data_IF_630463769375
#
_entry.id   IF_630463769375
#
_cell.length_a   1.000
_cell.length_b   1.000
_cell.length_c   1.000
_cell.angle_alpha   90.00
_cell.angle_beta   90.00
_cell.angle_gamma   90.00
#
_symmetry.space_group_name_H-M   'P 1'
#
loop_
_entity.id
_entity.type
_entity.pdbx_description
1 polymer ?
#
# COMPACT_ATOMS: atom_id res chain seq x y z
N UNK A 1 27.13 -17.03 13.24
CA UNK A 1 26.86 -15.74 13.46
C UNK A 1 27.78 -15.00 12.48
N UNK A 2 29.27 -14.88 12.49
CA UNK A 2 30.03 -14.06 11.62
C UNK A 2 29.91 -14.41 10.52
N UNK A 3 29.49 -15.50 9.99
CA UNK A 3 29.75 -16.03 8.92
C UNK A 3 28.54 -15.54 8.03
N UNK A 4 27.34 -15.54 9.02
CA UNK A 4 26.34 -15.46 8.35
C UNK A 4 25.89 -13.98 7.64
N UNK A 5 26.81 -13.04 8.83
CA UNK A 5 26.83 -11.57 8.46
C UNK A 5 27.56 -11.05 7.75
N UNK A 6 29.03 -12.00 7.14
CA UNK A 6 29.59 -11.52 5.87
C UNK A 6 28.99 -12.69 4.66
N UNK A 7 27.95 -12.93 4.67
CA UNK A 7 26.94 -13.13 3.39
C UNK A 7 25.76 -12.68 3.00
N UNK A 8 25.24 -11.70 4.28
CA UNK A 8 23.94 -11.66 4.38
C UNK A 8 23.42 -10.60 2.70
N UNK A 9 24.58 -9.88 2.64
CA UNK A 9 24.59 -8.77 0.83
C UNK A 9 24.16 -10.30 -0.01
N UNK A 10 24.59 -11.44 0.25
CA UNK A 10 24.27 -12.56 -0.75
C UNK A 10 23.14 -13.10 -0.84
N UNK A 11 22.85 -13.04 0.20
CA UNK A 11 21.22 -13.74 0.63
C UNK A 11 20.33 -14.08 -0.09
N UNK A 12 19.85 -13.13 -0.97
CA UNK A 12 18.92 -12.91 -2.21
C UNK A 12 19.72 -13.77 -3.30
N UNK A 13 20.95 -13.92 -3.65
CA UNK A 13 21.58 -14.52 -4.59
C UNK A 13 21.15 -16.08 -4.37
N UNK A 14 21.62 -16.04 -3.63
CA UNK A 14 21.37 -17.65 -2.46
C UNK A 14 20.14 -18.50 -2.83
N UNK A 15 18.89 -16.99 -2.17
CA UNK A 15 17.79 -17.41 -2.53
C UNK A 15 17.27 -17.55 -3.82
N UNK A 16 17.37 -17.18 -4.48
CA UNK A 16 17.70 -17.29 -6.07
C UNK A 16 17.75 -18.79 -6.40
N UNK A 17 18.81 -18.78 -6.50
CA UNK A 17 19.47 -20.31 -7.38
C UNK A 17 19.26 -21.57 -6.51
N UNK A 18 18.94 -20.96 -4.84
CA UNK A 18 18.44 -22.30 -4.38
C UNK A 18 17.01 -22.81 -3.89
N UNK A 19 16.54 -21.69 -3.93
CA UNK A 19 14.89 -21.85 -3.69
C UNK A 19 13.91 -21.38 -5.17
N UNK A 20 14.13 -20.30 -5.70
CA UNK A 20 13.34 -20.34 -7.04
C UNK A 20 13.73 -21.10 -8.31
N UNK A 21 15.27 -21.23 -8.81
CA UNK A 21 15.61 -22.18 -9.69
C UNK A 21 15.90 -23.25 -9.30
N UNK A 22 15.27 -23.72 -8.40
CA UNK A 22 15.21 -24.81 -7.55
C UNK A 22 16.36 -25.96 -8.05
N UNK A 23 17.56 -25.05 -7.85
CA UNK A 23 19.15 -26.32 -8.40
C UNK A 23 19.16 -26.71 -7.18
N UNK A 24 20.04 -27.89 -7.18
CA UNK A 24 20.23 -28.79 -6.12
C UNK A 24 21.54 -27.96 -5.36
N UNK A 25 21.73 -28.61 -3.94
CA UNK A 25 22.49 -27.75 -3.12
C UNK A 25 23.80 -27.55 -3.67
N UNK A 26 24.17 -28.61 -4.39
CA UNK A 26 25.78 -28.55 -5.26
C UNK A 26 25.89 -27.73 -6.92
N UNK A 27 24.86 -28.05 -7.54
CA UNK A 27 24.53 -26.88 -8.60
C UNK A 27 24.24 -25.21 -7.92
N UNK A 28 23.49 -24.91 -6.93
CA UNK A 28 23.40 -23.35 -6.13
C UNK A 28 24.60 -23.02 -5.77
N UNK A 29 25.39 -24.05 -5.27
CA UNK A 29 26.80 -24.11 -4.75
C UNK A 29 27.43 -23.29 -6.02
N UNK A 30 27.89 -23.94 -6.50
CA UNK A 30 28.83 -23.92 -7.92
C UNK A 30 28.48 -22.33 -8.59
N UNK A 31 27.08 -22.42 -8.96
CA UNK A 31 26.35 -21.09 -9.71
C UNK A 31 26.43 -19.69 -8.85
N UNK A 32 26.89 -19.70 -7.35
CA UNK A 32 27.19 -18.99 -6.59
C UNK A 32 28.27 -18.58 -6.59
N UNK A 33 29.08 -19.53 -6.57
CA UNK A 33 30.98 -19.60 -6.67
C UNK A 33 31.26 -18.68 -7.76
N UNK A 34 30.69 -19.33 -9.08
CA UNK A 34 30.96 -18.45 -10.20
C UNK A 34 30.41 -17.21 -9.79
N UNK A 35 29.47 -16.66 -9.68
CA UNK A 35 28.96 -14.92 -9.68
C UNK A 35 29.59 -14.11 -8.17
N UNK A 36 29.81 -15.00 -6.90
CA UNK A 36 30.59 -14.16 -6.09
C UNK A 36 32.24 -14.19 -6.16
N UNK A 37 32.65 -14.25 -7.20
CA UNK A 37 33.80 -14.48 -8.00
C UNK A 37 35.53 -14.77 -6.94
N UNK A 38 35.27 -14.77 -5.48
CA UNK A 38 36.41 -14.76 -4.56
C UNK A 38 36.10 -16.61 -3.63
N UNK A 39 34.98 -17.02 -3.59
CA UNK A 39 35.13 -18.34 -2.51
C UNK A 39 34.48 -19.19 -2.97
N UNK A 40 35.27 -20.42 -2.36
CA UNK A 40 35.25 -21.98 -2.18
C UNK A 40 34.60 -22.87 -1.31
N UNK A 41 33.36 -22.31 -1.00
CA UNK A 41 32.91 -23.75 -0.04
C UNK A 41 32.94 -24.53 0.12
N UNK A 42 33.24 -25.24 1.24
CA UNK A 42 33.20 -26.64 1.13
C UNK A 42 30.83 -27.15 1.37
N UNK A 43 30.64 -28.37 0.94
CA UNK A 43 29.47 -28.57 1.15
C UNK A 43 28.98 -28.28 2.49
N UNK A 44 29.34 -28.55 3.39
CA UNK A 44 29.03 -28.81 4.42
C UNK A 44 28.76 -27.27 5.09
N UNK A 45 30.20 -26.55 4.38
CA UNK A 45 29.67 -24.57 4.90
C UNK A 45 28.73 -24.69 3.92
N UNK A 46 28.25 -24.90 2.99
CA UNK A 46 27.22 -24.04 2.31
C UNK A 46 25.66 -24.72 3.02
N UNK A 47 26.10 -25.66 3.63
CA UNK A 47 24.49 -26.16 4.50
C UNK A 47 24.62 -25.69 5.53
N UNK A 48 25.67 -24.92 6.01
CA UNK A 48 25.70 -24.56 7.33
C UNK A 48 25.44 -23.11 7.41
N UNK A 49 25.70 -22.21 6.03
CA UNK A 49 25.19 -20.91 5.24
C UNK A 49 24.02 -20.93 5.77
N UNK A 50 23.15 -21.76 4.20
CA UNK A 50 21.36 -21.92 4.23
C UNK A 50 20.79 -21.91 5.56
N UNK A 51 21.43 -22.86 6.84
CA UNK A 51 20.83 -22.30 7.56
C UNK A 51 20.68 -21.34 8.84
N UNK A 52 21.79 -21.10 8.37
CA UNK A 52 22.46 -19.75 8.72
C UNK A 52 21.55 -18.44 8.87
N UNK A 53 21.26 -18.52 7.15
CA UNK A 53 20.39 -17.06 6.61
C UNK A 53 18.86 -17.79 6.23
N UNK A 54 18.81 -18.85 7.04
CA UNK A 54 17.50 -19.14 7.03
C UNK A 54 16.62 -19.57 5.58
N UNK A 55 17.52 -19.57 4.85
CA UNK A 55 16.83 -20.31 3.38
C UNK A 55 16.72 -21.76 3.31
N UNK A 56 15.30 -22.17 2.98
CA UNK A 56 14.98 -23.72 3.33
C UNK A 56 13.80 -23.89 1.79
N UNK A 57 14.35 -25.14 0.79
CA UNK A 57 13.37 -24.93 0.04
C UNK A 57 11.75 -25.94 0.58
N UNK A 58 11.72 -26.83 1.51
CA UNK A 58 10.82 -27.17 2.21
C UNK A 58 10.30 -27.52 3.59
N UNK A 59 9.12 -27.38 3.59
CA UNK A 59 8.62 -27.51 5.35
C UNK A 59 8.63 -29.26 5.65
N UNK A 60 9.01 -29.70 6.63
CA UNK A 60 9.05 -31.11 6.87
C UNK A 60 8.66 -31.21 8.19
N UNK A 61 8.77 -32.68 8.91
CA UNK A 61 8.53 -32.57 10.14
C UNK A 61 7.34 -31.80 10.96
N UNK A 62 8.01 -32.21 12.32
CA UNK A 62 7.12 -31.29 13.28
C UNK A 62 6.56 -29.88 13.25
N UNK A 63 7.40 -29.19 11.80
CA UNK A 63 7.14 -28.32 11.30
C UNK A 63 5.60 -27.90 10.61
N UNK A 64 5.81 -28.83 9.82
CA UNK A 64 5.06 -29.50 8.33
C UNK A 64 3.20 -29.57 9.56
N UNK A 65 3.56 -30.61 10.58
CA UNK A 65 2.18 -30.84 11.29
C UNK A 65 1.96 -29.56 11.83
N UNK A 66 2.78 -28.88 12.48
CA UNK A 66 2.41 -27.36 13.08
C UNK A 66 1.61 -26.25 11.98
N UNK A 67 2.20 -26.74 10.59
CA UNK A 67 1.90 -25.62 9.74
C UNK A 67 0.16 -26.19 9.20
N UNK A 68 -0.09 -27.48 9.23
CA UNK A 68 -1.24 -27.95 8.64
C UNK A 68 -2.24 -27.98 9.74
N UNK A 69 -1.86 -28.32 11.14
CA UNK A 69 -3.01 -27.63 12.04
C UNK A 69 -3.43 -25.72 11.98
N UNK A 70 -2.58 -24.68 11.12
CA UNK A 70 -2.92 -23.94 11.01
C UNK A 70 -3.19 -23.34 9.55
N UNK A 71 -3.81 -24.63 8.89
CA UNK A 71 -4.22 -24.56 7.50
C UNK A 71 -5.96 -24.93 8.17
N UNK A 72 -5.75 -26.03 9.11
CA UNK A 72 -6.93 -26.77 8.85
C UNK A 72 -8.09 -25.45 9.99
N UNK A 73 -7.70 -24.49 10.67
CA UNK A 73 -7.75 -23.54 11.54
C UNK A 73 -8.57 -22.47 10.46
N UNK A 74 -8.20 -22.26 9.45
CA UNK A 74 -8.75 -21.36 8.45
C UNK A 74 -10.20 -22.40 8.03
N UNK A 75 -10.90 -21.80 7.59
CA UNK A 75 -12.14 -21.74 6.57
C UNK A 75 -11.62 -22.55 5.79
N UNK A 76 -11.59 -23.58 4.88
CA UNK A 76 -11.30 -23.80 3.49
C UNK A 76 -10.00 -24.29 3.60
N UNK A 77 -8.85 -24.16 4.76
CA UNK A 77 -7.51 -24.39 4.60
C UNK A 77 -7.00 -23.55 3.35
N UNK A 78 -7.11 -22.53 2.24
CA UNK A 78 -6.75 -22.20 1.85
C UNK A 78 -6.39 -20.61 1.68
N UNK A 79 -6.78 -20.01 2.13
CA UNK A 79 -7.18 -18.71 2.89
C UNK A 79 -5.32 -17.89 3.96
N UNK A 80 -4.57 -18.58 3.38
CA UNK A 80 -3.57 -18.55 4.66
C UNK A 80 -2.45 -18.41 3.64
N UNK A 81 -1.38 -17.66 4.13
CA UNK A 81 0.24 -17.55 3.31
C UNK A 81 1.13 -17.86 4.74
N UNK A 82 1.73 -18.93 4.24
CA UNK A 82 2.39 -19.83 5.34
C UNK A 82 3.75 -19.94 5.18
N UNK A 83 4.59 -18.92 6.26
CA UNK A 83 5.96 -18.84 6.20
C UNK A 83 6.90 -19.65 7.03
N UNK A 84 8.06 -20.48 6.74
CA UNK A 84 8.72 -20.55 8.37
C UNK A 84 10.32 -20.10 7.55
N UNK A 85 10.92 -19.47 9.05
CA UNK A 85 11.75 -18.50 9.12
C UNK A 85 12.00 -17.70 7.94
N UNK A 86 9.99 -17.41 7.45
CA UNK A 86 10.57 -16.31 6.12
C UNK A 86 10.47 -16.50 4.92
N UNK A 87 10.06 -17.87 4.62
CA UNK A 87 10.26 -18.56 3.52
C UNK A 87 9.18 -18.77 3.01
N UNK A 88 8.46 -18.27 1.81
CA UNK A 88 6.68 -18.46 1.95
C UNK A 88 6.56 -20.08 1.46
N UNK A 89 6.04 -21.00 2.11
CA UNK A 89 5.82 -22.65 1.88
C UNK A 89 4.29 -22.64 1.15
N UNK A 90 4.39 -23.82 0.20
CA UNK A 90 3.55 -24.54 -0.44
C UNK A 90 2.36 -24.83 0.10
N UNK A 91 0.99 -24.57 0.55
CA UNK A 91 0.01 -25.08 1.15
C UNK A 91 -0.23 -26.64 0.89
N UNK A 92 -0.28 -26.84 -0.47
CA UNK A 92 -0.76 -27.82 -1.21
C UNK A 92 1.02 -29.14 -0.42
N UNK A 93 1.90 -28.71 -0.52
CA UNK A 93 3.31 -29.74 -0.16
C UNK A 93 3.26 -29.84 1.02
N UNK A 94 2.74 -29.13 1.99
CA UNK A 94 2.23 -29.00 3.49
C UNK A 94 1.25 -29.87 3.87
N UNK A 95 0.07 -29.78 3.03
CA UNK A 95 -0.87 -31.09 3.31
C UNK A 95 -0.47 -32.78 2.74
N UNK A 96 -0.07 -32.50 1.71
CA UNK A 96 0.78 -33.81 1.09
C UNK A 96 1.64 -34.14 2.11
N UNK A 97 3.09 -33.77 2.41
CA UNK A 97 3.51 -34.00 3.45
C UNK A 97 2.98 -34.88 4.77
N UNK A 98 2.27 -34.29 5.28
CA UNK A 98 1.20 -34.46 6.53
C UNK A 98 0.48 -36.18 5.55
N UNK A 99 0.01 -35.71 4.94
CA UNK A 99 -1.24 -36.85 4.52
C UNK A 99 0.07 -38.53 4.19
N UNK A 100 1.33 -38.35 3.92
CA UNK A 100 2.02 -39.22 2.73
C UNK A 100 2.54 -39.67 4.47
N UNK A 101 2.93 -39.43 5.85
CA UNK A 101 3.51 -39.55 6.79
C UNK A 101 2.80 -40.04 7.89
N UNK A 102 1.81 -41.51 8.40
CA UNK A 102 1.49 -41.83 9.29
C UNK A 102 2.02 -42.18 10.66
N UNK A 103 3.51 -41.86 10.99
CA UNK A 103 4.57 -42.11 11.36
C UNK A 103 5.31 -41.06 12.06
N UNK A 104 5.38 -40.28 13.35
CA UNK A 104 5.40 -39.56 14.16
C UNK A 104 7.06 -38.82 13.98
N UNK A 105 6.86 -37.62 13.80
CA UNK A 105 8.19 -36.96 13.39
C UNK A 105 9.34 -37.13 14.15
N UNK A 106 10.52 -37.23 14.07
CA UNK A 106 11.54 -37.53 15.12
C UNK A 106 11.53 -35.86 15.06
N UNK A 107 11.85 -35.86 16.79
CA UNK A 107 12.31 -34.63 17.12
C UNK A 107 13.48 -34.10 17.15
N UNK A 108 14.39 -34.31 16.21
CA UNK A 108 15.97 -34.29 15.82
C UNK A 108 16.25 -32.50 15.81
N UNK A 109 15.58 -31.93 15.12
CA UNK A 109 16.10 -30.01 14.82
C UNK A 109 14.90 -29.14 15.87
N UNK A 110 15.59 -28.16 16.33
CA UNK A 110 15.07 -26.72 16.68
C UNK A 110 13.79 -26.51 15.63
N UNK A 111 12.40 -26.44 16.37
CA UNK A 111 11.53 -25.94 15.29
C UNK A 111 11.61 -24.58 14.94
N UNK A 112 11.33 -24.40 13.37
CA UNK A 112 11.39 -23.46 13.37
C UNK A 112 10.51 -22.21 13.39
N UNK A 113 10.92 -21.01 13.32
CA UNK A 113 9.63 -20.08 13.50
C UNK A 113 8.94 -20.16 12.25
N UNK A 114 7.30 -20.34 12.71
CA UNK A 114 6.54 -20.20 11.84
C UNK A 114 5.77 -19.03 12.14
N UNK A 115 5.22 -18.39 10.77
CA UNK A 115 4.18 -17.12 11.04
C UNK A 115 3.70 -17.13 10.06
N UNK A 116 2.11 -17.43 9.88
CA UNK A 116 0.91 -17.08 9.13
C UNK A 116 0.90 -15.56 8.74
N UNK A 117 -0.12 -15.77 7.83
CA UNK A 117 -1.12 -14.57 7.18
C UNK A 117 -2.45 -15.02 7.01
N UNK A 118 -3.36 -14.68 7.64
CA UNK A 118 -4.71 -15.08 7.10
C UNK A 118 -5.18 -14.09 6.28
N UNK A 119 -5.63 -14.50 4.79
CA UNK A 119 -6.00 -13.61 3.52
C UNK A 119 -8.06 -13.51 4.04
N UNK A 120 -8.38 -12.69 3.46
CA UNK A 120 -10.18 -13.01 3.40
C UNK A 120 -10.39 -13.60 2.14
N UNK A 121 -9.19 -14.16 1.13
CA UNK A 121 -9.89 -15.03 -0.09
C UNK A 121 -9.01 -15.92 -0.27
N UNK A 122 -8.80 -16.55 -1.58
CA UNK A 122 -8.20 -17.84 -1.61
C UNK A 122 -7.65 -17.08 -2.95
N UNK A 123 -6.24 -17.68 -2.81
CA UNK A 123 -5.46 -16.86 -3.80
C UNK A 123 -4.83 -17.93 -5.37
N UNK A 124 -5.56 -18.68 -5.96
CA UNK A 124 -5.66 -19.79 -6.61
C UNK A 124 -4.41 -19.87 -7.53
N UNK A 125 -4.31 -18.38 -7.91
CA UNK A 125 -2.86 -18.70 -8.75
C UNK A 125 -1.58 -19.46 -8.12
N UNK A 126 -1.71 -19.02 -7.31
CA UNK A 126 -0.56 -19.75 -5.89
C UNK A 126 -0.49 -21.60 -6.21
N UNK A 127 -1.59 -21.93 -6.68
CA UNK A 127 -1.27 -23.38 -6.98
C UNK A 127 -0.60 -23.58 -8.44
N UNK A 128 0.01 -22.31 -9.24
CA UNK A 128 0.48 -22.80 -10.42
C UNK A 128 2.33 -22.31 -9.91
N UNK A 129 2.72 -23.17 -10.17
CA UNK A 129 4.55 -23.30 -9.86
C UNK A 129 5.37 -22.25 -10.56
N UNK A 130 4.64 -21.43 -11.16
CA UNK A 130 5.52 -20.36 -11.84
C UNK A 130 5.50 -19.07 -11.14
N UNK A 131 3.58 -18.78 -10.99
CA UNK A 131 3.18 -17.96 -9.97
C UNK A 131 4.04 -18.28 -9.28
N UNK A 132 3.78 -19.44 -8.06
CA UNK A 132 4.03 -19.75 -6.98
C UNK A 132 5.79 -18.93 -6.88
N UNK A 133 6.72 -19.06 -7.49
CA UNK A 133 7.65 -19.06 -7.28
C UNK A 133 8.12 -17.49 -7.55
N UNK A 134 7.95 -16.71 -8.30
CA UNK A 134 7.60 -15.72 -8.58
C UNK A 134 7.41 -14.79 -7.86
N UNK A 135 6.18 -14.83 -7.18
CA UNK A 135 5.67 -14.46 -5.77
C UNK A 135 6.38 -14.79 -4.58
N UNK A 136 6.92 -15.90 -4.28
CA UNK A 136 7.93 -16.00 -3.59
C UNK A 136 8.77 -15.38 -3.36
N UNK A 137 9.78 -15.33 -4.39
CA UNK A 137 10.64 -13.94 -4.83
C UNK A 137 10.38 -12.80 -4.27
N UNK A 138 9.32 -12.50 -5.04
CA UNK A 138 8.94 -11.05 -4.69
C UNK A 138 8.68 -10.71 -3.29
N UNK A 139 8.17 -11.90 -2.44
CA UNK A 139 7.89 -11.30 -0.82
C UNK A 139 9.24 -11.30 0.17
N UNK A 140 10.10 -12.76 -0.47
CA UNK A 140 11.73 -12.40 0.12
C UNK A 140 12.10 -11.49 -0.26
N UNK A 141 12.00 -10.94 -1.84
CA UNK A 141 12.60 -9.46 -1.33
C UNK A 141 12.35 -8.24 -0.71
N UNK A 142 11.12 -8.39 -0.86
CA UNK A 142 10.43 -7.65 -0.55
C UNK A 142 11.47 -7.35 1.25
N UNK A 143 11.13 -8.48 2.09
CA UNK A 143 11.64 -8.24 3.55
C UNK A 143 12.78 -8.10 3.50
N UNK A 144 13.63 -8.66 2.90
CA UNK A 144 15.16 -7.73 3.11
C UNK A 144 15.02 -6.02 2.61
N UNK A 145 14.36 -5.68 1.48
CA UNK A 145 14.32 -4.38 2.20
C UNK A 145 13.77 -3.92 3.08
N UNK A 146 12.30 -4.57 3.78
CA UNK A 146 12.13 -3.91 5.09
C UNK A 146 12.84 -3.90 6.09
N UNK A 147 13.72 -5.40 6.24
CA UNK A 147 14.77 -5.43 7.44
C UNK A 147 15.84 -4.10 7.46
N UNK A 148 16.27 -4.53 6.03
CA UNK A 148 17.47 -3.31 5.75
C UNK A 148 16.86 -2.01 6.17
N UNK A 149 16.07 -1.78 5.76
CA UNK A 149 15.46 -0.23 6.19
C UNK A 149 15.02 0.56 7.45
N UNK A 150 14.34 -0.88 8.31
CA UNK A 150 14.37 -0.76 9.89
C UNK A 150 16.16 -0.57 10.36
N UNK A 151 16.47 -1.60 9.93
CA UNK A 151 18.04 -1.41 10.69
C UNK A 151 19.15 -0.39 10.41
N UNK A 152 18.99 -0.09 8.88
CA UNK A 152 19.54 0.88 8.88
C UNK A 152 18.94 2.49 9.69
N UNK A 153 17.64 2.39 9.96
CA UNK A 153 16.73 3.42 10.54
C UNK A 153 16.62 4.74 9.40
N UNK A 154 16.07 4.35 8.40
CA UNK A 154 15.61 4.63 7.28
C UNK A 154 13.75 5.24 7.70
N UNK A 155 13.80 3.95 7.97
CA UNK A 155 12.25 4.67 8.93
C UNK A 155 12.19 4.66 10.37
N UNK A 156 12.58 5.00 10.40
CA UNK A 156 12.87 5.47 12.49
C UNK A 156 11.44 6.02 13.00
N UNK A 157 11.28 5.45 14.10
CA UNK A 157 10.08 6.94 14.43
C UNK A 157 10.49 7.89 14.79
N UNK A 158 9.66 9.14 14.71
CA UNK A 158 9.85 10.35 15.16
C UNK A 158 9.33 10.76 16.67
N UNK A 159 9.44 11.62 17.22
CA UNK A 159 9.55 12.34 18.59
C UNK A 159 8.24 11.87 18.87
N UNK A 160 7.01 11.58 18.04
CA UNK A 160 5.67 11.19 18.92
C UNK A 160 5.64 9.39 18.54
N UNK A 161 6.54 8.95 17.98
CA UNK A 161 6.23 7.04 17.73
C UNK A 161 6.13 6.90 16.20
N UNK A 162 5.95 7.77 15.42
CA UNK A 162 5.09 7.64 13.90
C UNK A 162 6.60 7.57 13.28
N UNK A 163 6.20 6.34 12.55
CA UNK A 163 7.46 5.78 11.48
C UNK A 163 7.25 6.46 10.27
N UNK A 164 8.45 6.42 9.21
CA UNK A 164 8.81 7.09 7.97
C UNK A 164 8.23 8.23 7.87
N UNK A 165 8.45 9.62 8.72
CA UNK A 165 8.38 10.62 8.87
C UNK A 165 9.62 11.79 8.73
N UNK A 166 10.28 11.53 8.30
CA UNK A 166 11.14 12.52 7.26
C UNK A 166 10.85 13.26 6.55
N UNK A 167 11.26 14.27 6.31
CA UNK A 167 11.42 15.40 5.18
C UNK A 167 11.34 14.66 3.87
N UNK A 168 12.35 13.69 3.68
CA UNK A 168 12.49 12.96 2.50
C UNK A 168 11.43 12.05 2.17
N UNK A 169 10.55 11.02 3.21
CA UNK A 169 10.06 10.52 3.20
C UNK A 169 8.53 10.60 2.62
N UNK A 170 8.18 11.93 3.44
CA UNK A 170 7.07 12.56 3.14
C UNK A 170 6.59 13.21 1.38
N UNK A 171 7.92 13.52 0.88
CA UNK A 171 8.39 13.94 -0.13
C UNK A 171 8.07 12.99 -1.24
N UNK A 172 8.66 11.63 -0.83
CA UNK A 172 8.26 10.73 -1.13
C UNK A 172 7.02 10.26 -1.73
N UNK A 173 6.26 9.72 -0.57
CA UNK A 173 4.91 9.89 -0.42
C UNK A 173 4.00 10.62 -1.13
N UNK A 174 4.10 11.91 -0.64
CA UNK A 174 3.52 13.17 -1.79
C UNK A 174 3.70 12.85 -3.61
N UNK A 175 5.21 12.98 -3.83
CA UNK A 175 5.13 12.27 -4.91
C UNK A 175 4.18 10.82 -5.33
N UNK A 176 4.60 9.73 -4.83
CA UNK A 176 3.42 8.77 -5.02
C UNK A 176 1.92 8.79 -4.89
N UNK A 177 1.93 9.76 -4.08
CA UNK A 177 0.07 10.04 -3.91
C UNK A 177 -0.42 11.28 -5.42
N UNK A 178 0.83 11.93 -6.03
CA UNK A 178 0.47 12.62 -6.88
C UNK A 178 0.57 11.96 -8.30
N UNK A 179 1.62 10.75 -8.30
CA UNK A 179 1.66 9.83 -9.25
C UNK A 179 -0.13 8.92 -9.50
N UNK A 180 -0.47 8.70 -8.57
CA UNK A 180 -2.00 7.99 -8.47
C UNK A 180 -3.03 9.01 -8.58
N UNK A 181 -2.93 10.26 -8.13
CA UNK A 181 -3.76 11.07 -8.61
C UNK A 181 -4.19 11.41 -10.21
N UNK A 182 -2.91 11.90 -10.68
CA UNK A 182 -2.74 12.05 -12.06
C UNK A 182 -3.55 10.92 -12.47
N UNK A 183 -2.91 9.69 -12.51
CA UNK A 183 -3.59 8.75 -13.11
C UNK A 183 -4.87 8.03 -13.08
N UNK A 184 -5.21 8.34 -11.83
CA UNK A 184 -6.53 7.97 -11.59
C UNK A 184 -7.64 9.14 -12.06
N UNK A 185 -7.24 10.71 -12.38
CA UNK A 185 -8.12 11.31 -13.07
C UNK A 185 -8.00 11.86 -14.55
N UNK A 186 -6.65 10.65 -14.91
CA UNK A 186 -6.75 10.57 -16.59
C UNK A 186 -7.69 9.93 -17.21
N UNK A 187 -8.20 8.50 -16.31
CA UNK A 187 -8.52 7.73 -16.15
C UNK A 187 -10.23 8.27 -16.03
N UNK A 188 -10.73 9.20 -15.52
CA UNK A 188 -11.75 9.78 -15.21
C UNK A 188 -11.83 10.26 -16.70
N UNK A 189 -11.23 11.08 -17.20
CA UNK A 189 -11.74 12.22 -18.32
C UNK A 189 -11.62 11.12 -20.19
N UNK A 190 -10.74 10.27 -19.72
CA UNK A 190 -11.20 9.01 -20.82
C UNK A 190 -12.67 8.46 -20.54
N UNK A 191 -12.86 8.01 -19.60
CA UNK A 191 -14.32 7.76 -19.68
C UNK A 191 -15.33 8.51 -20.06
N UNK A 192 -15.02 9.78 -19.67
CA UNK A 192 -15.76 10.95 -20.13
C UNK A 192 -15.35 11.52 -21.62
N UNK A 193 -14.54 11.12 -22.54
CA UNK A 193 -14.19 11.90 -23.60
C UNK A 193 -13.07 12.47 -23.83
N UNK A 194 -12.67 13.33 -22.56
CA UNK A 194 -11.98 14.18 -22.35
C UNK A 194 -10.52 13.45 -22.66
N UNK A 195 -9.78 13.32 -24.12
CA UNK A 195 -8.56 13.34 -24.29
C UNK A 195 -7.41 13.72 -24.08
N UNK A 196 -7.88 14.99 -24.51
CA UNK A 196 -6.56 15.80 -23.98
C UNK A 196 -5.91 16.10 -22.67
N UNK A 197 -7.01 16.44 -22.04
CA UNK A 197 -6.85 16.91 -20.72
C UNK A 197 -6.42 15.12 -20.13
N UNK A 198 -7.05 14.18 -20.31
CA UNK A 198 -6.08 13.13 -19.86
C UNK A 198 -4.60 12.69 -20.64
N UNK A 199 -4.37 13.51 -21.79
CA UNK A 199 -3.40 12.93 -21.85
C UNK A 199 -2.12 13.71 -21.15
N UNK A 200 -2.43 15.33 -20.91
CA UNK A 200 -1.29 15.92 -20.28
C UNK A 200 -1.40 15.57 -19.11
N UNK A 201 -2.47 15.06 -18.13
CA UNK A 201 -2.33 14.92 -17.10
C UNK A 201 -1.37 13.11 -16.98
N UNK A 202 -1.41 12.50 -18.23
CA UNK A 202 -0.47 11.21 -18.44
C UNK A 202 1.00 11.49 -18.44
N UNK A 203 1.43 13.00 -19.03
CA UNK A 203 2.06 13.16 -19.49
C UNK A 203 3.00 13.51 -18.44
N UNK A 204 2.32 14.51 -17.76
CA UNK A 204 2.82 14.65 -16.49
C UNK A 204 2.74 13.51 -15.06
N UNK A 205 2.00 12.91 -15.11
CA UNK A 205 2.12 10.93 -14.67
C UNK A 205 3.89 10.97 -14.85
N UNK A 206 3.81 10.17 -16.27
CA UNK A 206 4.87 9.78 -16.51
C UNK A 206 6.18 10.04 -16.36
N UNK A 207 6.48 12.13 -15.92
CA UNK A 207 7.27 12.49 -15.54
C UNK A 207 8.07 11.91 -13.84
N UNK A 208 7.12 11.56 -13.56
CA UNK A 208 7.27 11.69 -12.06
C UNK A 208 8.09 9.89 -11.96
N UNK A 209 7.99 9.07 -12.90
CA UNK A 209 8.17 7.17 -12.95
C UNK A 209 9.72 7.24 -12.41
N UNK A 210 10.47 8.27 -12.88
CA UNK A 210 12.22 8.25 -12.76
C UNK A 210 12.21 8.35 -10.90
N UNK A 211 11.64 9.75 -10.20
CA UNK A 211 11.90 9.55 -8.81
C UNK A 211 10.34 8.26 -8.34
N UNK A 212 9.75 8.12 -8.76
CA UNK A 212 9.47 7.23 -8.21
C UNK A 212 9.98 5.47 -7.98
N UNK A 213 10.71 5.59 -8.93
CA UNK A 213 11.71 4.36 -8.85
C UNK A 213 12.84 4.39 -7.75
N UNK A 214 12.98 5.18 -7.49
CA UNK A 214 14.46 5.75 -7.13
C UNK A 214 13.93 5.91 -5.25
N UNK A 215 12.20 6.39 -5.28
CA UNK A 215 12.04 6.02 -3.66
C UNK A 215 12.18 5.08 -2.30
N UNK A 216 12.38 4.93 -1.44
CA UNK A 216 12.57 4.11 -0.29
C UNK A 216 11.72 3.88 0.16
N UNK A 217 10.47 4.79 0.34
CA UNK A 217 9.13 4.65 1.01
C UNK A 217 8.47 3.57 1.29
N UNK A 218 8.19 2.59 2.12
CA UNK A 218 7.73 1.38 2.13
C UNK A 218 5.99 1.15 1.31
N UNK A 219 5.42 2.48 1.18
CA UNK A 219 4.04 2.24 0.31
C UNK A 219 5.06 1.69 -1.22
N UNK A 220 5.94 2.13 -1.81
CA UNK A 220 6.45 2.33 -3.02
C UNK A 220 5.68 1.54 -4.08
N UNK A 221 6.05 0.02 -3.81
CA UNK A 221 5.77 -1.21 -4.98
C UNK A 221 3.70 -1.60 -4.48
N UNK A 222 3.44 -1.08 -3.38
CA UNK A 222 1.77 -1.76 -2.93
C UNK A 222 0.99 -0.28 -3.58
N UNK A 223 1.80 1.24 -3.49
CA UNK A 223 1.30 1.92 -4.23
C UNK A 223 0.93 2.06 -6.09
N UNK A 224 2.37 1.42 -6.10
CA UNK A 224 2.35 0.73 -7.95
C UNK A 224 1.57 0.34 -8.12
N UNK A 225 1.59 -0.97 -7.27
CA UNK A 225 0.63 -1.81 -8.14
C UNK A 225 -0.62 -1.75 -7.59
N UNK A 226 -1.35 -0.69 -7.08
CA UNK A 226 -2.62 -0.26 -6.44
C UNK A 226 -3.07 0.55 -8.02
N UNK A 227 -2.03 1.42 -8.26
CA UNK A 227 -2.22 2.22 -9.48
C UNK A 227 -2.59 1.54 -10.79
N UNK A 228 -1.99 0.11 -11.16
CA UNK A 228 -1.76 -0.08 -11.89
C UNK A 228 -3.14 -1.82 -12.00
N UNK A 229 -3.51 -1.81 -10.77
CA UNK A 229 -4.93 -2.79 -10.78
C UNK A 229 -5.82 -1.50 -11.20
N UNK A 230 -5.79 -0.26 -10.41
CA UNK A 230 -6.96 0.72 -11.19
C UNK A 230 -6.89 0.55 -12.64
N UNK A 231 -5.57 1.17 -13.58
CA UNK A 231 -5.75 1.19 -14.80
C UNK A 231 -6.27 0.05 -15.52
N UNK A 232 -5.81 -1.40 -15.14
CA UNK A 232 -6.69 -2.26 -15.47
C UNK A 232 -8.38 -2.22 -15.52
N UNK A 233 -8.36 -2.42 -14.14
CA UNK A 233 -10.05 -2.25 -14.23
C UNK A 233 -10.81 -1.50 -14.81
N UNK A 234 -10.01 -0.06 -14.97
CA UNK A 234 -10.67 0.99 -16.24
C UNK A 234 -10.73 0.07 -17.72
N UNK A 235 -10.32 -1.16 -17.90
CA UNK A 235 -9.76 -1.84 -19.04
C UNK A 235 -9.19 -0.87 -20.03
N UNK A 236 -7.51 -0.18 -19.79
CA UNK A 236 -6.78 0.70 -20.10
C UNK A 236 -5.57 -0.51 -20.11
N UNK A 237 -5.97 -1.38 -20.94
CA UNK A 237 -4.70 -2.49 -20.85
C UNK A 237 -3.30 -1.65 -21.79
N UNK A 238 -3.79 -0.69 -22.44
CA UNK A 238 -2.19 -0.10 -23.24
C UNK A 238 -1.63 0.44 -22.04
N UNK A 239 -2.38 1.21 -21.45
CA UNK A 239 -2.01 2.30 -20.69
C UNK A 239 -1.00 1.23 -19.71
N UNK A 240 -1.74 0.35 -19.03
CA UNK A 240 -0.96 -0.50 -17.93
C UNK A 240 0.01 -1.34 -18.16
N UNK A 241 0.69 -1.37 -19.29
CA UNK A 241 1.43 -1.75 -20.73
C UNK A 241 2.28 -1.17 -20.16
N UNK A 242 2.54 0.14 -21.31
CA UNK A 242 2.97 1.32 -20.59
C UNK A 242 3.59 1.60 -19.74
N UNK A 243 3.18 2.23 -18.36
CA UNK A 243 3.61 2.32 -17.28
C UNK A 243 4.20 0.82 -16.46
N UNK A 244 3.99 0.18 -17.11
CA UNK A 244 4.60 -1.29 -16.09
C UNK A 244 6.04 -1.00 -17.12
N UNK A 245 6.21 -1.32 -18.30
CA UNK A 245 7.27 -1.25 -19.41
C UNK A 245 8.20 -0.14 -19.09
N UNK A 246 8.20 1.18 -18.68
CA UNK A 246 8.57 2.41 -18.38
C UNK A 246 8.85 1.73 -16.92
N UNK A 247 8.36 1.73 -16.30
CA UNK A 247 8.74 1.53 -14.61
C UNK A 247 9.92 0.76 -14.55
N UNK A 248 9.66 -0.37 -15.21
CA UNK A 248 10.85 -1.58 -15.13
C UNK A 248 12.21 -0.92 -15.75
N UNK A 249 12.22 -0.20 -16.98
CA UNK A 249 12.88 0.23 -17.42
C UNK A 249 13.76 1.20 -17.05
N UNK A 250 13.20 2.10 -16.09
CA UNK A 250 13.59 2.74 -15.38
C UNK A 250 14.50 2.70 -14.43
N UNK A 251 13.31 1.22 -13.75
CA UNK A 251 14.58 0.57 -12.84
C UNK A 251 15.85 0.10 -12.85
N UNK A 252 16.16 -0.58 -14.19
CA UNK A 252 16.77 -1.13 -14.82
C UNK A 252 17.89 0.60 -14.66
N UNK A 253 17.81 1.12 -15.32
CA UNK A 253 18.65 2.29 -15.17
C UNK A 253 19.05 3.10 -14.19
N UNK A 254 18.53 3.14 -13.15
CA UNK A 254 18.24 3.87 -11.62
C UNK A 254 18.59 3.01 -11.16
N UNK A 255 18.48 1.85 -10.60
CA UNK A 255 18.62 1.53 -9.68
C UNK A 255 20.23 0.04 -10.04
N UNK A 256 21.01 -0.26 -8.77
CA UNK A 256 21.86 -0.94 -9.21
C UNK A 256 21.33 -2.25 -8.68
N UNK A 257 21.54 -3.24 -9.52
CA UNK A 257 21.56 -4.40 -10.08
C UNK A 257 20.90 -5.62 -8.75
N UNK A 258 21.86 -5.45 -7.68
CA UNK A 258 21.60 -6.08 -6.52
C UNK A 258 20.92 -4.84 -5.48
N UNK A 259 20.33 -4.01 -5.73
CA UNK A 259 18.94 -3.20 -4.96
C UNK A 259 17.90 -4.22 -5.19
N UNK A 260 16.94 -4.22 -3.81
CA UNK A 260 15.65 -5.33 -3.73
C UNK A 260 14.83 -4.56 -4.35
N UNK A 261 14.76 -3.23 -4.43
CA UNK A 261 13.64 -2.14 -5.08
C UNK A 261 13.59 -2.47 -6.81
N UNK A 262 14.86 -2.75 -7.59
CA UNK A 262 14.58 -2.97 -8.69
C UNK A 262 14.01 -4.14 -9.11
N UNK A 263 14.56 -5.47 -8.27
CA UNK A 263 14.32 -6.88 -8.38
C UNK A 263 12.51 -6.75 -8.38
N UNK A 264 11.83 -6.17 -7.12
CA UNK A 264 10.72 -5.77 -6.86
C UNK A 264 9.50 -5.25 -7.97
N UNK A 265 10.21 -4.11 -8.56
CA UNK A 265 10.13 -3.69 -9.87
C UNK A 265 9.88 -4.35 -11.14
N UNK A 266 11.01 -5.20 -11.11
CA UNK A 266 11.32 -6.41 -12.44
C UNK A 266 9.82 -7.36 -12.45
N UNK A 267 9.75 -7.42 -10.79
CA UNK A 267 8.24 -8.97 -10.98
C UNK A 267 7.43 -8.16 -11.71
N UNK A 268 7.09 -6.81 -12.02
CA UNK A 268 5.96 -6.26 -12.52
C UNK A 268 5.58 -7.06 -13.92
N UNK A 269 6.87 -7.79 -15.01
CA UNK A 269 6.60 -8.04 -16.39
C UNK A 269 6.76 -9.63 -16.27
N UNK A 270 6.35 -10.02 -14.72
CA UNK A 270 5.90 -11.51 -14.11
C UNK A 270 4.90 -11.58 -13.79
N UNK A 271 3.49 -10.81 -13.66
CA UNK A 271 2.47 -10.80 -13.12
C UNK A 271 1.27 -11.16 -14.17
N UNK A 272 0.79 -12.74 -13.60
CA UNK A 272 -0.29 -12.33 -14.25
C UNK A 272 -1.34 -11.40 -13.88
N UNK A 273 -1.65 -10.76 -14.97
CA UNK A 273 -2.40 -9.60 -14.92
C UNK A 273 -3.52 -9.77 -14.64
N UNK A 274 -4.11 -11.08 -14.97
CA UNK A 274 -5.73 -11.39 -15.15
C UNK A 274 -5.95 -11.41 -13.21
N UNK A 275 -4.71 -12.20 -12.65
CA UNK A 275 -4.67 -12.47 -10.81
C UNK A 275 -4.03 -11.01 -10.43
N UNK A 276 -3.53 -9.99 -11.18
CA UNK A 276 -3.29 -8.77 -10.38
C UNK A 276 -4.09 -8.55 -8.80
N UNK A 277 -5.50 -8.85 -8.85
CA UNK A 277 -6.12 -8.32 -7.88
C UNK A 277 -5.91 -9.36 -6.56
N UNK A 278 -5.97 -10.98 -6.47
CA UNK A 278 -5.85 -11.26 -5.05
C UNK A 278 -4.12 -10.99 -4.62
N UNK A 279 -3.18 -10.81 -5.91
CA UNK A 279 -1.79 -11.00 -5.98
C UNK A 279 -1.53 -9.59 -4.61
N UNK A 280 -2.38 -8.94 -5.18
CA UNK A 280 -2.06 -7.45 -5.08
C UNK A 280 -2.23 -7.38 -3.46
N UNK A 281 -3.62 -8.02 -2.71
CA UNK A 281 -4.05 -7.81 -1.38
C UNK A 281 -3.34 -8.29 -0.73
N UNK A 282 -2.64 -9.63 -1.08
CA UNK A 282 -2.12 -11.10 -0.72
C UNK A 282 -0.55 -9.79 -0.54
N UNK A 283 0.27 -9.51 -1.17
CA UNK A 283 1.33 -8.45 -1.21
C UNK A 283 1.11 -7.40 0.10
N UNK A 284 0.32 -6.68 -0.65
CA UNK A 284 -0.41 -5.77 0.78
C UNK A 284 0.03 -6.28 2.39
N UNK A 285 -0.80 -7.32 2.62
CA UNK A 285 -0.95 -7.81 4.07
C UNK A 285 0.37 -8.20 4.14
N UNK A 286 1.22 -8.96 3.26
CA UNK A 286 2.25 -9.30 3.79
C UNK A 286 3.03 -7.96 4.03
N UNK A 287 3.17 -6.95 3.68
CA UNK A 287 4.19 -5.61 3.41
C UNK A 287 3.84 -4.94 4.93
N UNK A 288 2.19 -4.89 4.84
CA UNK A 288 1.78 -4.81 6.77
C UNK A 288 1.95 -5.83 7.47
N UNK A 289 2.34 -7.08 7.49
CA UNK A 289 2.91 -8.11 8.47
C UNK A 289 4.27 -7.03 9.22
N UNK A 290 5.04 -7.27 7.80
CA UNK A 290 6.28 -6.91 8.18
C UNK A 290 6.29 -5.63 9.05
N UNK A 291 5.80 -4.82 8.56
CA UNK A 291 5.59 -3.42 8.82
C UNK A 291 5.28 -3.45 10.71
N UNK A 292 4.10 -3.93 11.23
CA UNK A 292 3.50 -4.16 12.12
C UNK A 292 4.40 -5.42 13.19
N UNK A 293 5.38 -6.03 12.81
CA UNK A 293 6.37 -6.86 13.40
C UNK A 293 7.50 -6.25 14.05
N UNK A 294 8.04 -5.11 13.21
CA UNK A 294 8.56 -3.93 13.30
C UNK A 294 8.63 -2.33 14.23
N UNK A 295 7.19 -1.79 13.96
CA UNK A 295 6.68 -0.78 14.28
C UNK A 295 6.41 -1.00 15.45
N UNK A 296 7.35 -0.38 16.42
CA UNK A 296 6.61 0.02 17.71
C UNK A 296 5.59 -0.99 18.61
N UNK A 297 4.83 -0.57 19.76
CA UNK A 297 3.99 -1.18 20.43
C UNK A 297 2.85 -0.61 20.47
N UNK A 298 2.71 0.91 19.56
CA UNK A 298 1.32 1.24 19.66
C UNK A 298 0.70 1.01 18.49
N UNK A 299 -0.07 0.23 18.44
CA UNK A 299 -1.07 -0.02 17.52
C UNK A 299 -1.58 0.71 16.03
N UNK A 300 -1.95 1.76 16.92
CA UNK A 300 -2.43 3.23 16.19
C UNK A 300 -1.37 3.94 15.40
N UNK A 301 -0.30 4.15 16.12
CA UNK A 301 0.66 4.83 15.14
C UNK A 301 1.16 3.89 14.17
N UNK A 302 1.41 2.87 14.63
CA UNK A 302 2.38 1.60 13.51
C UNK A 302 0.75 1.36 12.39
N UNK A 303 -0.21 1.05 12.53
CA UNK A 303 -1.15 1.61 11.69
C UNK A 303 -1.14 2.59 10.86
N UNK A 304 -0.76 4.29 11.14
CA UNK A 304 -1.02 5.05 10.59
C UNK A 304 0.21 5.30 10.01
N UNK A 305 1.57 5.02 10.53
CA UNK A 305 2.65 5.15 9.72
C UNK A 305 2.87 3.87 8.78
N UNK A 306 2.32 2.74 8.62
CA UNK A 306 2.01 2.26 7.58
C UNK A 306 0.78 2.65 6.32
N UNK A 307 -0.16 3.23 6.68
CA UNK A 307 -1.48 3.29 5.45
C UNK A 307 -0.55 4.76 5.48
N UNK A 308 -0.51 6.01 6.20
CA UNK A 308 -0.25 7.31 5.75
C UNK A 308 -1.47 7.81 4.39
N UNK A 309 -2.45 7.31 4.60
CA UNK A 309 -3.92 7.71 3.78
C UNK A 309 -4.59 7.86 4.44
N UNK A 310 -6.09 8.18 3.77
CA UNK A 310 -7.07 7.79 4.31
C UNK A 310 -7.98 6.97 3.61
N UNK A 311 -7.62 6.60 2.82
CA UNK A 311 -8.80 5.60 1.87
C UNK A 311 -7.38 4.93 1.10
N UNK A 312 -7.70 3.30 0.33
CA UNK A 312 -6.87 2.57 -0.04
C UNK A 312 -6.47 3.14 -1.67
N UNK A 313 -5.83 2.68 -2.07
CA UNK A 313 -5.54 3.58 -3.73
C UNK A 313 -5.97 2.71 -4.00
N UNK A 314 -6.78 1.15 -4.19
CA UNK A 314 -7.58 0.40 -5.07
C UNK A 314 -8.48 -0.48 -4.08
N UNK A 315 -8.33 -1.40 -3.35
CA UNK A 315 -8.96 -2.06 -2.76
C UNK A 315 -8.72 -1.67 -1.25
N UNK A 316 -9.47 -2.00 -0.35
CA UNK A 316 -9.48 -1.93 1.10
C UNK A 316 -8.60 -2.94 1.96
N UNK A 317 -8.77 -4.49 1.19
CA UNK A 317 -8.29 -5.28 2.02
C UNK A 317 -8.14 -5.28 3.59
N UNK A 318 -7.19 -5.26 4.50
CA UNK A 318 -6.96 -4.73 5.74
C UNK A 318 -6.84 -3.18 6.10
N UNK A 319 -6.96 -2.42 5.07
CA UNK A 319 -6.38 -0.63 4.71
C UNK A 319 -7.43 -0.26 6.51
N UNK A 320 -8.96 -0.83 6.43
CA UNK A 320 -9.63 -0.16 7.82
C UNK A 320 -9.89 -1.50 8.87
N UNK A 321 -8.67 -2.58 9.18
CA UNK A 321 -8.95 -3.10 10.27
C UNK A 321 -8.92 -2.06 11.72
N UNK A 322 -8.53 -0.95 11.37
CA UNK A 322 -8.24 -0.43 13.05
C UNK A 322 -9.42 0.00 13.03
N UNK A 323 -10.78 0.13 12.79
CA UNK A 323 -12.14 0.68 12.78
C UNK A 323 -12.92 -0.92 12.45
N UNK A 324 -12.63 -1.77 11.88
CA UNK A 324 -13.66 -2.47 11.52
C UNK A 324 -14.49 -3.21 12.86
N UNK A 325 -15.36 -3.65 12.18
CA UNK A 325 -16.43 -4.16 13.77
C UNK A 325 -16.57 -2.88 15.00
N UNK A 326 -16.03 -1.96 14.85
CA UNK A 326 -16.06 -0.84 15.90
C UNK A 326 -17.59 -0.40 16.24
N UNK A 327 -18.24 -0.21 17.64
CA UNK A 327 -19.20 0.63 17.55
C UNK A 327 -19.08 1.68 17.01
N UNK A 328 -19.85 2.85 16.67
CA UNK A 328 -19.53 4.45 16.66
C UNK A 328 -18.98 4.71 17.93
N UNK A 329 -19.10 4.39 19.02
CA UNK A 329 -18.63 5.07 20.67
C UNK A 329 -17.69 4.97 20.72
N UNK A 330 -16.84 3.48 20.50
CA UNK A 330 -15.53 2.98 20.49
C UNK A 330 -15.07 3.74 19.10
N UNK A 331 -15.14 3.75 18.07
CA UNK A 331 -14.67 4.62 16.89
C UNK A 331 -14.14 6.12 17.61
N UNK A 332 -15.49 7.09 18.02
CA UNK A 332 -15.01 7.98 19.12
C UNK A 332 -14.19 8.22 19.77
N UNK A 333 -14.42 7.26 20.94
CA UNK A 333 -13.11 7.15 22.02
C UNK A 333 -11.71 6.67 21.28
N UNK A 334 -11.43 6.59 20.54
CA UNK A 334 -10.56 6.05 19.88
C UNK A 334 -10.07 7.74 19.12
N UNK A 335 -10.89 8.30 18.23
CA UNK A 335 -10.41 9.74 18.12
C UNK A 335 -10.31 10.35 18.71
N UNK A 336 -10.99 10.25 19.99
CA UNK A 336 -10.75 11.46 21.17
C UNK A 336 -9.02 11.16 21.97
N UNK A 337 -9.24 9.96 22.21
CA UNK A 337 -7.67 9.54 22.43
C UNK A 337 -6.44 10.11 21.08
N UNK A 338 -7.01 9.98 19.88
CA UNK A 338 -5.59 10.62 18.79
C UNK A 338 -5.62 11.73 18.99
N UNK A 339 -6.54 12.46 19.22
CA UNK A 339 -6.30 14.13 18.90
C UNK A 339 -5.61 14.61 20.78
N UNK A 340 -5.68 13.90 21.69
CA UNK A 340 -4.87 14.10 22.87
C UNK A 340 -3.31 13.43 22.08
N UNK A 341 -3.06 12.56 21.84
CA UNK A 341 -1.58 12.06 21.70
C UNK A 341 -1.19 12.73 20.24
N UNK A 342 -2.01 13.31 19.44
CA UNK A 342 -0.64 13.21 18.20
C UNK A 342 -1.44 14.66 18.17
N UNK A 343 -2.23 15.52 18.38
CA UNK A 343 -2.29 16.85 18.45
C UNK A 343 -3.51 17.25 17.51
N UNK A 344 -4.39 17.82 18.00
CA UNK A 344 -6.28 17.82 17.16
C UNK A 344 -6.15 18.54 15.82
N UNK A 345 -5.22 18.90 15.36
CA UNK A 345 -4.98 19.57 13.82
C UNK A 345 -3.65 19.13 13.20
N UNK A 346 -3.34 17.68 14.06
CA UNK A 346 -1.58 17.61 13.37
C UNK A 346 -2.55 16.87 11.80
N UNK A 347 -1.68 16.70 10.76
CA UNK A 347 -2.16 16.04 9.76
C UNK A 347 -2.49 14.61 10.19
N UNK A 348 -1.61 13.54 10.52
CA UNK A 348 -1.87 12.37 11.48
C UNK A 348 -3.22 12.57 11.96
N UNK A 349 -3.21 12.96 12.80
CA UNK A 349 -4.57 12.95 13.49
C UNK A 349 -5.85 13.07 12.51
N UNK A 350 -5.90 14.37 11.54
CA UNK A 350 -6.84 14.77 10.60
C UNK A 350 -7.27 13.55 9.70
N UNK A 351 -6.32 12.43 9.75
CA UNK A 351 -6.28 11.93 8.33
C UNK A 351 -6.85 10.26 9.07
N UNK A 352 -6.64 10.23 10.45
CA UNK A 352 -7.02 9.53 10.88
C UNK A 352 -8.80 9.20 11.18
N UNK A 353 -8.91 10.23 11.99
CA UNK A 353 -10.47 10.94 11.51
C UNK A 353 -10.82 10.68 10.39
N UNK A 354 -10.54 10.92 8.96
CA UNK A 354 -10.93 11.26 7.36
C UNK A 354 -11.19 9.33 7.41
N UNK A 355 -9.96 8.25 7.88
CA UNK A 355 -10.05 7.71 7.39
C UNK A 355 -11.55 6.78 7.87
N UNK A 356 -11.47 7.13 9.62
CA UNK A 356 -12.92 6.63 9.99
C UNK A 356 -14.18 6.94 9.24
N UNK A 357 -14.35 8.19 8.74
CA UNK A 357 -15.06 8.44 7.94
C UNK A 357 -15.27 7.62 6.73
N UNK A 358 -14.25 7.57 6.27
CA UNK A 358 -14.40 6.63 4.82
C UNK A 358 -14.43 5.16 5.26
N UNK A 359 -13.97 4.41 6.28
CA UNK A 359 -14.92 3.22 6.64
C UNK A 359 -16.40 3.14 6.49
N UNK A 360 -17.17 3.99 7.21
CA UNK A 360 -18.41 4.28 7.72
C UNK A 360 -18.88 4.37 6.10
N UNK A 361 -18.51 5.16 5.64
CA UNK A 361 -18.67 5.49 3.82
C UNK A 361 -19.08 3.70 3.04
N UNK A 362 -17.44 2.97 3.43
CA UNK A 362 -17.76 1.61 2.95
C UNK A 362 -18.77 0.86 3.63
N UNK A 363 -18.99 0.80 4.73
CA UNK A 363 -20.19 0.18 5.45
C UNK A 363 -21.14 0.54 4.94
N UNK A 364 -21.52 2.19 4.21
CA UNK A 364 -23.43 2.44 3.95
C UNK A 364 -23.05 3.29 5.81
N UNK A 365 -22.73 3.21 6.39
CA UNK A 365 -23.37 3.82 7.76
C UNK A 365 -22.82 5.33 7.19
N UNK A 366 -24.24 5.54 7.07
CA UNK A 366 -24.07 7.34 6.34
C UNK A 366 -24.58 8.22 7.35
N UNK A 367 -25.26 8.31 7.95
CA UNK A 367 -25.60 8.75 9.41
C UNK A 367 -24.33 8.81 10.14
N UNK A 368 -23.73 7.80 11.21
CA UNK A 368 -22.89 7.36 11.85
C UNK A 368 -21.68 8.78 11.13
N UNK A 369 -21.07 8.37 9.56
CA UNK A 369 -20.39 9.06 8.87
C UNK A 369 -20.03 10.46 8.88
N UNK A 370 -22.04 10.51 9.24
CA UNK A 370 -22.47 12.32 9.13
C UNK A 370 -22.04 13.09 10.60
N UNK A 371 -22.15 12.05 11.27
CA UNK A 371 -22.05 12.58 13.06
C UNK A 371 -20.70 12.74 13.05
N UNK A 372 -19.31 11.86 13.01
CA UNK A 372 -18.50 11.86 12.86
C UNK A 372 -17.37 13.26 11.88
N UNK A 373 -17.87 13.45 10.63
CA UNK A 373 -17.62 14.56 9.75
C UNK A 373 -18.54 15.71 10.52
N UNK A 374 -19.41 15.92 10.88
CA UNK A 374 -20.05 17.37 11.96
C UNK A 374 -19.00 17.50 12.67
N UNK A 375 -18.97 16.91 13.98
CA UNK A 375 -17.94 16.95 15.11
C UNK A 375 -16.58 17.56 14.50
N UNK A 376 -15.96 16.77 13.43
CA UNK A 376 -14.86 17.26 13.08
C UNK A 376 -14.69 18.95 12.15
N UNK A 377 -15.90 18.89 11.38
CA UNK A 377 -16.15 20.26 10.99
C UNK A 377 -16.64 21.11 11.68
N UNK A 378 -17.51 20.92 13.13
CA UNK A 378 -17.23 22.05 13.66
C UNK A 378 -15.99 22.20 14.53
N UNK A 379 -15.12 21.57 14.65
CA UNK A 379 -13.44 21.92 15.33
C UNK A 379 -12.59 22.32 14.28
N UNK A 380 -12.67 22.48 12.88
CA UNK A 380 -12.58 23.17 11.66
C UNK A 380 -12.75 24.36 11.88
N UNK A 381 -13.94 24.48 11.85
CA UNK A 381 -14.58 25.48 11.94
C UNK A 381 -14.05 26.98 12.69
N UNK A 382 -13.79 26.50 13.96
CA UNK A 382 -13.22 27.36 14.89
C UNK A 382 -11.86 28.18 14.83
N UNK A 383 -11.19 27.57 13.39
CA UNK A 383 -10.23 27.84 13.39
C UNK A 383 -10.57 29.54 12.69
N UNK A 384 -11.51 29.63 11.94
CA UNK A 384 -12.26 30.59 11.22
C UNK A 384 -11.78 31.01 9.80
N UNK A 385 -11.80 31.66 9.51
CA UNK A 385 -11.57 32.91 7.87
C UNK A 385 -10.00 33.29 8.36
N UNK A 386 -10.08 33.80 9.18
CA UNK A 386 -8.72 34.54 9.84
C UNK A 386 -7.26 33.50 10.01
N UNK A 387 -7.47 32.42 10.10
CA UNK A 387 -6.51 31.40 10.40
C UNK A 387 -5.56 31.25 8.49
N UNK A 388 -4.32 32.02 8.72
CA UNK A 388 -3.26 31.66 7.55
C UNK A 388 -3.00 30.36 7.16
N UNK A 389 -3.63 29.91 6.21
CA UNK A 389 -3.25 28.70 5.97
C UNK A 389 -2.22 28.61 4.94
N UNK A 390 -1.36 29.84 4.71
CA UNK A 390 -0.03 29.62 4.20
C UNK A 390 0.78 29.12 4.59
N UNK A 391 0.62 29.51 6.24
CA UNK A 391 1.83 28.94 6.89
C UNK A 391 1.68 27.10 7.38
N UNK A 392 0.63 26.56 6.99
CA UNK A 392 0.24 25.09 6.94
C UNK A 392 -0.49 24.54 5.90
N UNK A 393 -0.11 24.31 4.58
CA UNK A 393 -0.61 23.80 3.63
C UNK A 393 -1.35 22.63 3.28
N UNK A 394 -1.09 21.76 4.26
CA UNK A 394 -1.56 20.16 5.01
C UNK A 394 -2.62 20.82 5.12
N UNK A 395 -2.92 21.48 6.38
CA UNK A 395 -3.64 21.55 7.06
C UNK A 395 -5.27 22.47 6.52
N UNK A 396 -4.64 23.13 5.88
CA UNK A 396 -5.83 24.01 4.45
C UNK A 396 -6.19 22.37 3.30
N UNK A 397 -5.38 21.62 3.16
CA UNK A 397 -5.67 20.22 2.61
C UNK A 397 -7.24 19.37 3.32
N UNK A 398 -6.40 19.07 4.51
CA UNK A 398 -7.22 18.54 5.79
C UNK A 398 -8.58 19.22 5.41
N UNK A 399 -8.73 20.39 5.99
CA UNK A 399 -9.86 20.89 6.12
C UNK A 399 -11.00 21.03 5.37
N UNK A 400 -10.25 21.14 4.32
CA UNK A 400 -10.90 20.94 2.32
C UNK A 400 -11.73 19.66 2.09
N UNK A 401 -10.59 18.64 2.70
CA UNK A 401 -11.05 17.16 2.90
C UNK A 401 -12.27 16.48 3.51
N UNK A 402 -12.35 17.57 5.16
CA UNK A 402 -13.11 17.50 5.87
C UNK A 402 -14.73 17.77 5.43
N UNK A 403 -14.92 19.21 5.13
CA UNK A 403 -15.89 19.55 4.27
C UNK A 403 -16.42 18.86 3.03
N UNK A 404 -15.84 18.32 2.37
CA UNK A 404 -16.03 17.16 1.10
C UNK A 404 -16.25 15.72 1.62
N UNK A 405 -15.72 15.38 2.81
CA UNK A 405 -16.50 14.32 3.01
C UNK A 405 -17.83 14.91 3.86
N UNK A 406 -18.21 15.69 4.73
CA UNK A 406 -19.05 16.37 5.42
C UNK A 406 -20.51 16.24 3.92
N UNK A 407 -19.95 16.86 2.96
CA UNK A 407 -20.39 17.09 2.18
C UNK A 407 -21.14 15.70 1.26
N UNK A 408 -20.64 14.88 1.19
CA UNK A 408 -20.76 13.39 0.58
C UNK A 408 -21.47 12.63 1.82
N UNK A 409 -21.50 12.57 2.59
CA UNK A 409 -22.70 12.06 4.12
C UNK A 409 -24.01 12.69 3.57
N UNK A 410 -23.71 14.06 3.72
CA UNK A 410 -25.41 15.18 3.59
C UNK A 410 -25.76 14.38 2.31
N UNK A 411 -24.92 14.26 1.44
CA UNK A 411 -25.60 14.20 -0.13
C UNK A 411 -26.30 12.56 -0.56
N UNK A 412 -25.61 11.36 0.58
CA UNK A 412 -26.30 10.56 0.82
C UNK A 412 -27.57 10.30 1.36
N UNK A 413 -27.45 10.74 2.60
CA UNK A 413 -27.97 11.24 3.73
C UNK A 413 -29.92 11.94 3.17
N UNK A 414 -29.70 12.30 1.28
CA UNK A 414 -31.11 13.30 1.13
C UNK A 414 -30.71 14.47 1.28
N UNK A 415 -29.40 15.24 1.62
CA UNK A 415 -29.62 16.51 1.88
C UNK A 415 -28.64 17.23 0.94
N UNK A 416 -29.29 17.60 -0.60
CA UNK A 416 -27.86 18.14 -1.31
C UNK A 416 -28.00 19.31 -1.39
N UNK A 417 -29.30 20.15 -0.76
CA UNK A 417 -28.95 21.39 -1.03
C UNK A 417 -27.60 21.86 0.42
N UNK A 418 -27.84 21.05 1.46
CA UNK A 418 -26.82 21.21 2.59
C UNK A 418 -25.41 20.41 1.91
N UNK A 419 -25.49 19.64 1.14
CA UNK A 419 -24.07 18.68 0.86
C UNK A 419 -23.27 20.12 -0.06
N UNK A 420 -24.21 20.63 -0.87
CA UNK A 420 -23.41 21.69 -1.71
C UNK A 420 -22.98 22.82 -1.22
N UNK A 421 -22.98 22.88 0.26
CA UNK A 421 -23.08 24.44 0.76
C UNK A 421 -20.95 23.38 1.60
N UNK A 422 -21.09 22.18 1.62
CA UNK A 422 -20.04 21.77 2.46
C UNK A 422 -19.08 21.59 1.27
N UNK A 423 -19.76 21.20 -0.41
CA UNK A 423 -18.37 21.32 -1.46
C UNK A 423 -18.14 22.53 -1.51
N UNK A 424 -19.07 23.73 -1.87
CA UNK A 424 -18.35 25.05 -2.08
C UNK A 424 -17.73 25.06 -0.23
N UNK A 425 -17.70 24.86 0.94
CA UNK A 425 -16.75 25.48 1.64
C UNK A 425 -15.73 24.49 1.54
N UNK A 426 -15.27 23.32 0.79
CA UNK A 426 -14.14 22.92 0.61
C UNK A 426 -13.46 23.35 -0.49
N UNK A 427 -14.32 23.81 -1.63
CA UNK A 427 -13.34 24.40 -2.80
C UNK A 427 -13.02 25.91 -1.96
N UNK A 428 -14.17 26.67 -1.42
CA UNK A 428 -13.09 27.79 -0.70
C UNK A 428 -12.35 27.79 0.20
N UNK A 429 -11.97 26.50 0.88
CA UNK A 429 -11.06 26.55 1.43
C UNK A 429 -9.67 26.22 1.01
N UNK A 430 -9.59 25.65 -0.44
CA UNK A 430 -8.69 25.18 -1.38
C UNK A 430 -8.26 26.97 -2.23
N UNK A 431 -9.35 27.64 -2.36
CA UNK A 431 -8.94 29.00 -2.74
C UNK A 431 -8.01 29.73 -2.01
N UNK A 432 -7.98 29.65 -0.85
CA UNK A 432 -7.32 30.28 -0.09
C UNK A 432 -5.73 30.37 -0.75
N UNK A 433 -5.28 29.16 -1.18
CA UNK A 433 -3.83 28.94 -1.22
C UNK A 433 -3.11 28.65 -2.29
N UNK A 434 -4.45 27.89 -3.20
CA UNK A 434 -4.21 27.54 -4.66
C UNK A 434 -4.77 28.66 -5.58
N UNK A 435 -3.55 28.90 -6.65
CA UNK A 435 -4.08 29.70 -7.71
C UNK A 435 -5.38 28.87 -8.42
N UNK A 436 -6.25 29.99 -9.19
CA UNK A 436 -7.39 29.51 -9.31
C UNK A 436 -7.35 28.22 -10.75
N UNK A 437 -5.92 28.66 -11.80
CA UNK A 437 -6.07 28.15 -13.09
C UNK A 437 -5.00 26.80 -12.44
N UNK A 438 -4.44 26.75 -11.12
CA UNK A 438 -3.56 25.48 -10.84
C UNK A 438 -4.15 24.26 -10.51
N UNK A 439 -3.64 23.14 -11.32
CA UNK A 439 -4.26 22.02 -10.90
C UNK A 439 -4.40 21.07 -9.34
N UNK A 440 -5.16 21.34 -8.77
CA UNK A 440 -5.25 20.54 -7.76
C UNK A 440 -6.50 19.19 -7.24
N UNK A 441 -6.05 17.98 -7.06
CA UNK A 441 -7.07 17.23 -6.95
C UNK A 441 -8.06 17.36 -5.98
N UNK A 442 -7.75 18.02 -4.44
CA UNK A 442 -8.92 18.50 -3.83
C UNK A 442 -9.95 19.46 -4.27
N UNK A 443 -9.32 20.86 -4.78
CA UNK A 443 -10.24 21.42 -5.35
C UNK A 443 -11.26 21.04 -6.57
N UNK A 444 -10.75 20.20 -7.40
CA UNK A 444 -11.13 19.58 -8.44
C UNK A 444 -12.30 18.72 -7.94
N UNK A 445 -11.94 17.53 -6.97
CA UNK A 445 -12.68 17.01 -6.52
C UNK A 445 -14.18 17.96 -6.11
N UNK A 446 -14.18 18.87 -4.80
CA UNK A 446 -14.89 19.53 -4.09
C UNK A 446 -15.77 20.12 -5.83
N UNK A 447 -15.12 21.27 -6.33
CA UNK A 447 -16.16 21.49 -7.54
C UNK A 447 -16.84 20.45 -8.50
N UNK A 448 -16.15 19.83 -8.84
CA UNK A 448 -16.68 18.41 -9.33
C UNK A 448 -18.14 18.00 -8.75
N UNK A 449 -17.98 17.91 -7.57
CA UNK A 449 -18.90 17.36 -6.12
C UNK A 449 -20.21 18.72 -6.32
N UNK A 450 -19.70 20.12 -6.52
CA UNK A 450 -20.45 21.01 -6.13
C UNK A 450 -20.96 20.97 -7.75
N UNK A 451 -20.34 21.03 -9.21
CA UNK A 451 -21.43 20.55 -10.05
C UNK A 451 -22.51 19.28 -9.88
N UNK A 452 -22.02 18.52 -9.76
CA UNK A 452 -23.26 17.30 -9.81
C UNK A 452 -24.52 17.74 -9.29
N UNK A 453 -24.25 18.20 -7.85
CA UNK A 453 -25.20 18.68 -6.89
C UNK A 453 -26.01 19.97 -7.84
N UNK A 454 -25.40 20.57 -8.29
CA UNK A 454 -26.42 21.84 -8.69
C UNK A 454 -26.69 21.52 -9.90
N UNK A 455 -26.22 21.04 -10.89
CA UNK A 455 -27.07 20.11 -11.69
C UNK A 455 -28.53 19.59 -11.53
N UNK A 456 -28.24 18.52 -10.33
CA UNK A 456 -29.84 17.73 -9.97
C UNK A 456 -30.31 18.88 -9.49
N UNK A 457 -30.07 19.93 -8.57
CA UNK A 457 -31.27 21.15 -8.26
C UNK A 457 -32.01 22.15 -9.14
N UNK A 458 -30.89 21.93 -9.98
CA UNK A 458 -31.56 23.17 -11.36
C UNK A 458 -30.61 24.13 -11.26
N UNK A 459 -29.76 24.66 -10.91
CA UNK A 459 -29.09 25.49 -10.54
C UNK A 459 -27.61 25.64 -11.66
N UNK A 460 -28.24 25.50 -12.32
CA UNK A 460 -27.17 25.46 -13.67
C UNK A 460 -26.62 26.35 -14.26
N UNK A 461 -26.80 27.78 -14.04
CA UNK A 461 -25.75 28.75 -14.51
C UNK A 461 -24.16 28.51 -13.13
N UNK A 462 -23.93 28.21 -12.03
CA UNK A 462 -23.30 28.16 -11.02
C UNK A 462 -22.58 27.11 -11.39
N UNK A 463 -23.47 25.35 -11.66
CA UNK A 463 -22.74 23.91 -12.58
C UNK A 463 -22.36 25.02 -13.98
N UNK A 464 -22.34 25.77 -14.97
CA UNK A 464 -21.82 25.82 -15.82
C UNK A 464 -20.33 27.07 -14.96
N UNK A 465 -20.35 28.22 -14.44
CA UNK A 465 -18.99 28.54 -14.04
C UNK A 465 -17.90 27.68 -13.22
N UNK A 466 -18.83 26.94 -12.44
CA UNK A 466 -17.57 25.89 -11.79
C UNK A 466 -17.14 25.03 -12.59
N UNK A 467 -17.57 24.99 -13.70
CA UNK A 467 -17.70 23.54 -14.46
C UNK A 467 -16.44 24.53 -15.31
N UNK A 468 -16.41 25.72 -16.03
CA UNK A 468 -15.11 26.63 -16.41
C UNK A 468 -14.15 26.40 -15.38
N UNK A 469 -14.24 26.63 -14.44
CA UNK A 469 -13.20 26.91 -13.12
C UNK A 469 -12.02 25.36 -13.15
N UNK A 470 -13.00 24.45 -13.36
CA UNK A 470 -12.24 23.03 -13.49
C UNK A 470 -11.62 22.93 -14.85
N UNK A 471 -12.08 23.40 -15.93
CA UNK A 471 -11.77 23.76 -17.36
C UNK A 471 -10.05 24.46 -17.18
N UNK A 472 -10.34 25.48 -16.77
CA UNK A 472 -9.25 26.24 -16.47
C UNK A 472 -7.89 25.38 -16.13
N UNK A 473 -8.45 24.91 -14.70
CA UNK A 473 -6.96 24.12 -14.13
C UNK A 473 -6.31 22.88 -14.86
N UNK A 474 -6.81 22.59 -15.95
CA UNK A 474 -6.84 21.88 -16.79
C UNK A 474 -6.17 21.84 -18.15
N UNK A 475 -6.08 23.40 -18.33
CA UNK A 475 -5.64 23.91 -19.92
C UNK A 475 -3.61 24.81 -19.04
N UNK A 476 -3.80 24.43 -17.61
CA UNK A 476 -2.36 24.90 -17.45
C UNK A 476 -1.47 23.80 -16.66
N UNK A 477 -1.69 22.49 -17.45
CA UNK A 477 -1.01 21.57 -17.06
C UNK A 477 -0.24 21.11 -18.44
#
# INVERSE_FOLDING_TARGET
MERARAYEGHRRVVFRLFVTEDLTREQAKLAFEEQALELRLTIHQWKTLLRDLGIFKNIRGQDAVRAKTILDQTLDGHHCLVFADGVLQENEEIVRHCDRRQDSPKEKSDPRKLTWIRLPFEVTTLSDPTAFKNFQYLLFTTRVHFESCFDTGEWAPNHKGLYARSTELKAQLAGLSRLHNMVFRALKQLKVGGNQRAEALLRSAFALHRSVVGYRHHRQLPDILGILLMVKRAGNEELQHFITTDLVSMARQVLPQNDPRRLMLEFLEMIDWEQLCPLYIAFDSYCRFLWMNRAGTDHVKAYFSYNQARFPRADAGEFYSLYKGLSIFEIENMLDRIDIELGKYSHETMTLWHTAMEYLWSEREYVEMGYICQRLSERVRRLGRRFDYSQDPQLNHDVSTTFLLLGLAQEAQGYPCTARLSFKQAAQVRDSIVPGDQWDAAREGALSKWVEVDRRIGELHKANTNSMLIDMMYTAI
#
